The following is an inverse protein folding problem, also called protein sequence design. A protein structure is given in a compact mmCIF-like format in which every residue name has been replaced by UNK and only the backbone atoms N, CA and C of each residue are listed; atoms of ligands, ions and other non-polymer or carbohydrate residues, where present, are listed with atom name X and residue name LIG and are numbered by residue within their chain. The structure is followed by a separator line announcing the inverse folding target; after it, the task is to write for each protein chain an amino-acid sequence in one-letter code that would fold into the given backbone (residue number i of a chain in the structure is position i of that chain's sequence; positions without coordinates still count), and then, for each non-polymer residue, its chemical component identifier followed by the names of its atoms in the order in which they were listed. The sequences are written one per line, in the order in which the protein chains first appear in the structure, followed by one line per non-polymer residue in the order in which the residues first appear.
data_IF_775229920630
#
_entry.id   IF_775229920630
#
_cell.length_a   1.000
_cell.length_b   1.000
_cell.length_c   1.000
_cell.angle_alpha   90.00
_cell.angle_beta   90.00
_cell.angle_gamma   90.00
#
_symmetry.space_group_name_H-M   'P 1'
#
loop_
_entity.id
_entity.type
_entity.pdbx_description
1 polymer ?
#
# COMPACT_ATOMS: atom_id res chain seq x y z
N UNK A 1 5.45 2.80 17.12
CA UNK A 1 5.42 4.07 16.29
C UNK A 1 3.74 3.17 15.74
N UNK A 2 3.08 4.22 15.06
CA UNK A 2 1.59 4.14 14.63
C UNK A 2 2.19 4.69 13.46
N UNK A 3 0.77 4.08 12.50
CA UNK A 3 0.56 4.62 11.46
C UNK A 3 -0.76 4.41 11.15
N UNK A 4 -1.09 5.02 9.28
CA UNK A 4 -2.33 5.45 9.18
C UNK A 4 -2.04 4.48 7.95
N UNK A 5 -3.30 3.76 7.50
CA UNK A 5 -3.26 2.93 6.05
C UNK A 5 -4.44 3.52 5.44
N UNK A 6 -4.33 4.04 4.38
CA UNK A 6 -5.20 4.58 3.54
C UNK A 6 -6.14 3.50 2.68
N UNK A 7 -6.87 2.96 2.99
CA UNK A 7 -8.07 1.71 1.98
C UNK A 7 -9.03 1.82 1.77
N UNK A 8 -9.61 3.36 1.43
CA UNK A 8 -10.92 3.90 1.01
C UNK A 8 -11.37 3.50 -0.36
N UNK A 9 -10.19 3.76 -1.25
CA UNK A 9 -10.50 3.66 -2.61
C UNK A 9 -11.45 2.72 -3.35
N UNK A 10 -12.21 2.66 -4.55
CA UNK A 10 -12.81 1.26 -5.39
C UNK A 10 -12.59 0.63 -5.96
N UNK A 11 -10.90 1.12 -6.20
CA UNK A 11 -10.73 0.76 -7.04
C UNK A 11 -10.83 -0.18 -8.11
N UNK A 12 -11.39 0.88 -9.21
CA UNK A 12 -12.28 1.01 -11.02
C UNK A 12 -11.47 0.30 -11.54
N UNK A 13 -10.25 0.40 -11.48
CA UNK A 13 -9.14 0.21 -13.05
C UNK A 13 -9.16 -1.29 -12.89
N UNK A 14 -9.41 -1.94 -11.58
CA UNK A 14 -9.60 -3.36 -11.24
C UNK A 14 -10.89 -3.92 -11.23
N UNK A 15 -11.81 -3.47 -12.21
CA UNK A 15 -12.76 -4.41 -12.27
C UNK A 15 -13.19 -4.97 -13.12
N UNK A 16 -13.55 -6.56 -13.18
CA UNK A 16 -14.60 -6.96 -12.11
C UNK A 16 -13.81 -7.19 -10.83
N UNK A 17 -13.04 -7.44 -10.61
CA UNK A 17 -12.19 -7.74 -9.62
C UNK A 17 -12.43 -7.78 -8.05
N UNK A 18 -12.93 -6.19 -8.37
CA UNK A 18 -12.78 -5.16 -6.98
C UNK A 18 -15.13 -4.69 -7.17
N UNK A 19 -15.70 -4.94 -7.55
CA UNK A 19 -16.78 -5.88 -7.34
C UNK A 19 -17.50 -5.71 -6.10
N UNK A 20 -16.70 -7.08 -5.61
CA UNK A 20 -16.70 -7.79 -4.32
C UNK A 20 -15.81 -7.36 -3.30
N UNK A 21 -15.17 -7.34 -3.66
CA UNK A 21 -13.44 -6.93 -2.58
C UNK A 21 -12.96 -5.81 -2.69
N UNK A 22 -12.85 -4.98 -1.72
CA UNK A 22 -11.86 -3.84 -1.64
C UNK A 22 -10.37 -3.84 -2.75
N UNK A 23 -9.55 -3.27 -2.91
CA UNK A 23 -8.26 -3.53 -3.57
C UNK A 23 -7.44 -4.09 -3.08
N UNK A 24 -7.00 -3.64 -1.40
CA UNK A 24 -6.24 -3.72 -0.63
C UNK A 24 -6.22 -5.39 -0.15
N UNK A 25 -7.94 -5.75 -0.53
CA UNK A 25 -8.63 -7.41 0.29
C UNK A 25 -8.43 -8.04 -1.17
N UNK A 26 -7.68 -7.71 -1.88
CA UNK A 26 -7.59 -9.16 -3.44
C UNK A 26 -6.09 -9.51 -2.98
N UNK A 27 -6.31 -10.99 -3.05
CA UNK A 27 -4.95 -11.72 -2.95
C UNK A 27 -3.94 -11.77 -3.71
N UNK A 28 -2.91 -11.59 -3.37
CA UNK A 28 -1.80 -11.86 -4.08
C UNK A 28 -0.85 -12.56 -3.46
N UNK A 29 -0.32 -13.22 -4.05
CA UNK A 29 0.31 -14.78 -4.01
C UNK A 29 -0.24 -15.43 -2.90
N UNK A 30 -1.79 -15.12 -2.91
CA UNK A 30 -2.32 -16.47 -2.33
C UNK A 30 -2.81 -15.63 -0.79
N UNK A 31 -1.90 -14.30 -0.63
CA UNK A 31 -2.57 -13.46 0.31
C UNK A 31 -3.29 -12.35 0.21
N UNK A 32 -4.23 -11.91 1.03
CA UNK A 32 -4.89 -10.46 1.02
C UNK A 32 -3.73 -9.26 1.04
N UNK A 33 -3.75 -8.54 -0.02
CA UNK A 33 -2.79 -7.75 -0.21
C UNK A 33 -2.32 -6.52 1.01
N UNK A 34 -3.45 -6.22 1.85
CA UNK A 34 -2.79 -5.79 3.10
C UNK A 34 -2.53 -6.17 3.85
N UNK A 35 -2.32 -7.37 4.00
CA UNK A 35 -1.36 -8.36 4.94
C UNK A 35 0.09 -8.43 4.93
N UNK A 36 0.40 -8.13 3.63
CA UNK A 36 2.08 -7.95 3.01
C UNK A 36 1.90 -6.78 3.52
N UNK A 37 1.50 -5.62 3.07
CA UNK A 37 1.98 -4.01 4.01
C UNK A 37 1.87 -4.14 5.54
N UNK A 38 0.99 -4.38 6.06
CA UNK A 38 0.95 -4.82 7.86
C UNK A 38 2.31 -5.76 8.20
N UNK A 39 2.12 -7.24 7.81
CA UNK A 39 4.06 -7.60 8.06
C UNK A 39 5.29 -6.71 7.78
N UNK A 40 5.48 -6.07 6.37
CA UNK A 40 5.97 -4.73 6.44
C UNK A 40 6.56 -3.92 6.87
N UNK A 41 5.11 -3.39 7.54
CA UNK A 41 5.66 -2.10 8.49
C UNK A 41 5.71 -2.56 9.96
N UNK A 42 5.29 -3.59 10.41
CA UNK A 42 6.08 -4.66 11.59
C UNK A 42 7.05 -4.57 11.63
N UNK A 43 7.41 -5.44 10.44
CA UNK A 43 8.74 -5.19 10.75
C UNK A 43 10.14 -4.16 10.58
N UNK A 44 9.44 -2.97 10.50
CA UNK A 44 10.39 -1.31 10.27
C UNK A 44 9.64 -0.97 12.30
N UNK A 45 9.27 -1.46 12.55
CA UNK A 45 8.77 -1.07 14.28
C UNK A 45 7.16 -0.63 14.53
N UNK A 46 6.44 -0.21 13.54
CA UNK A 46 5.02 -0.21 13.82
C UNK A 46 4.16 -0.73 14.39
N UNK A 47 3.50 -0.28 15.61
CA UNK A 47 2.84 -1.54 16.55
C UNK A 47 1.71 -1.38 16.68
N UNK A 48 1.00 0.00 16.11
CA UNK A 48 -0.64 0.30 15.84
C UNK A 48 -0.66 0.62 14.61
N UNK A 49 -1.79 -0.02 14.23
CA UNK A 49 -2.22 0.93 12.87
C UNK A 49 -3.75 1.34 12.52
N UNK A 50 -3.65 2.44 12.06
CA UNK A 50 -5.25 3.02 11.95
C UNK A 50 -5.53 3.03 10.43
N UNK A 51 -6.57 2.08 10.12
CA UNK A 51 -7.20 1.84 9.13
C UNK A 51 -8.23 2.73 8.27
N UNK A 52 -8.05 3.82 8.10
CA UNK A 52 -8.79 4.45 7.20
C UNK A 52 -9.46 3.82 5.99
N UNK A 53 -11.02 3.81 6.14
CA UNK A 53 -11.89 3.01 4.71
C UNK A 53 -13.21 3.53 4.90
N UNK A 54 -13.31 3.47 3.51
CA UNK A 54 -14.90 4.00 3.29
C UNK A 54 -15.72 2.98 1.92
N UNK A 55 -14.98 2.05 1.87
CA UNK A 55 -15.46 0.87 1.05
C UNK A 55 -15.40 -0.45 1.10
N UNK A 56 -16.36 -1.11 1.91
CA UNK A 56 -16.52 -2.55 2.00
C UNK A 56 -15.65 -2.87 3.27
N UNK A 57 -15.93 -1.91 4.83
CA UNK A 57 -15.24 -2.06 5.82
C UNK A 57 -15.59 -3.24 6.45
N UNK A 58 -16.59 -4.33 6.45
CA UNK A 58 -16.87 -5.22 6.79
C UNK A 58 -16.25 -6.17 6.63
N UNK A 59 -15.02 -6.38 5.39
CA UNK A 59 -14.14 -7.06 4.91
C UNK A 59 -12.99 -6.91 5.63
N UNK A 60 -12.69 -5.90 5.83
CA UNK A 60 -11.16 -5.31 6.86
C UNK A 60 -11.74 -5.60 8.24
N UNK A 61 -12.91 -5.67 8.92
CA UNK A 61 -12.99 -6.13 10.38
C UNK A 61 -12.94 -7.47 10.19
N UNK A 62 -13.60 -8.02 9.23
CA UNK A 62 -13.47 -9.54 9.48
C UNK A 62 -11.95 -10.58 9.28
N UNK A 63 -11.47 -9.71 8.65
CA UNK A 63 -10.09 -10.36 8.39
C UNK A 63 -8.43 -9.63 9.30
N UNK A 64 -9.26 -8.69 9.64
CA UNK A 64 -8.02 -8.21 10.71
C UNK A 64 -8.19 -7.98 11.72
N UNK A 65 -9.93 -7.99 12.25
CA UNK A 65 -9.70 -8.08 13.54
C UNK A 65 -9.38 -6.93 14.76
N UNK A 66 -9.15 -6.91 15.75
CA UNK A 66 -8.03 -5.96 16.32
C UNK A 66 -6.89 -5.93 16.38
N UNK A 67 -6.34 -6.78 15.48
CA UNK A 67 -4.89 -7.19 14.60
C UNK A 67 -3.82 -8.06 15.43
N UNK A 68 -4.56 -8.55 16.37
CA UNK A 68 -3.88 -9.38 17.30
C UNK A 68 -3.46 -10.43 16.54
N UNK A 69 -3.98 -10.93 15.97
CA UNK A 69 -3.30 -12.15 14.93
C UNK A 69 -2.27 -11.72 13.63
N UNK A 70 -1.77 -10.88 14.13
CA UNK A 70 -0.76 -10.27 12.85
C UNK A 70 0.38 -9.39 13.66
N UNK A 71 0.24 -9.98 15.56
CA UNK A 71 0.73 -8.90 16.19
C UNK A 71 1.11 -7.67 16.75
N UNK A 72 0.26 -6.91 16.21
CA UNK A 72 -0.44 -5.46 16.24
C UNK A 72 -1.36 -5.15 17.02
N UNK A 73 -1.50 -3.60 17.14
CA UNK A 73 -3.13 -3.11 17.32
C UNK A 73 -4.07 -2.47 16.16
N UNK A 74 -5.19 -3.17 15.78
CA UNK A 74 -5.30 -2.03 14.48
C UNK A 74 -6.78 -1.81 14.99
N UNK A 75 -7.19 -0.58 14.67
CA UNK A 75 -8.40 0.35 14.85
C UNK A 75 -8.63 0.74 13.29
N UNK A 76 -9.90 1.33 13.68
CA UNK A 76 -10.89 1.81 12.33
C UNK A 76 -11.28 3.25 12.53
N UNK A 77 -10.89 3.81 11.65
CA UNK A 77 -11.38 5.29 11.06
C UNK A 77 -12.34 5.13 9.44
N UNK A 78 -13.33 5.04 10.12
CA UNK A 78 -14.34 4.81 8.99
C UNK A 78 -14.84 5.85 8.70
N UNK A 79 -15.36 6.12 7.01
CA UNK A 79 -16.13 7.21 6.78
C UNK A 79 -17.14 7.07 6.08
N UNK A 80 -18.15 7.63 6.36
CA UNK A 80 -19.51 7.54 5.81
C UNK A 80 -19.72 7.95 4.60
N UNK A 81 -18.97 8.85 3.56
CA UNK A 81 -18.75 9.49 2.72
C UNK A 81 -17.08 9.41 1.88
N UNK A 82 -16.42 9.32 1.37
CA UNK A 82 -15.22 9.35 0.59
C UNK A 82 -14.64 11.13 1.03
N UNK A 83 -13.45 11.06 2.06
CA UNK A 83 -13.02 12.33 2.01
C UNK A 83 -11.68 12.53 1.10
N UNK A 84 -11.16 11.84 0.58
CA UNK A 84 -10.01 11.90 -0.44
C UNK A 84 -8.82 11.68 0.55
N UNK A 85 -7.56 11.56 0.05
CA UNK A 85 -6.35 11.27 0.99
C UNK A 85 -6.18 12.13 2.38
N UNK A 86 -6.30 13.45 1.93
CA UNK A 86 -6.40 14.47 2.65
C UNK A 86 -6.95 14.49 4.01
N UNK A 87 -8.48 14.41 3.62
CA UNK A 87 -9.63 14.29 5.12
C UNK A 87 -9.65 12.82 5.63
N UNK A 88 -9.06 11.52 4.66
CA UNK A 88 -9.25 9.92 5.69
C UNK A 88 -8.07 10.28 6.29
N UNK A 89 -6.62 10.97 5.79
CA UNK A 89 -5.78 11.30 7.37
C UNK A 89 -6.33 11.99 8.11
N UNK A 90 -6.99 13.38 7.91
CA UNK A 90 -7.28 14.06 9.02
C UNK A 90 -8.51 13.24 10.06
N UNK A 91 -9.59 12.20 9.73
CA UNK A 91 -10.64 11.29 10.00
C UNK A 91 -9.87 10.41 10.73
N UNK A 92 -8.91 9.95 10.25
CA UNK A 92 -8.07 8.75 11.09
C UNK A 92 -7.24 9.16 12.22
N UNK A 93 -7.03 11.15 12.53
CA UNK A 93 -6.08 11.50 13.32
C UNK A 93 -6.80 11.17 14.82
N UNK A 94 -8.22 11.56 14.74
CA UNK A 94 -9.03 11.37 16.06
C UNK A 94 -8.58 9.71 16.89
N UNK A 95 -8.30 8.97 15.73
CA UNK A 95 -7.64 7.36 16.50
C UNK A 95 -6.06 7.42 17.13
N UNK A 96 -5.25 8.19 16.53
CA UNK A 96 -3.98 8.57 16.72
C UNK A 96 -3.85 8.48 18.40
N UNK A 97 -2.58 8.05 19.27
CA UNK A 97 -2.61 7.89 20.42
C UNK A 97 -1.21 8.60 20.70
N UNK A 98 -0.26 8.89 19.67
CA UNK A 98 1.23 9.37 19.74
C UNK A 98 0.70 10.60 19.81
N UNK A 99 1.77 11.38 20.36
CA UNK A 99 1.93 12.77 20.86
C UNK A 99 2.48 14.16 19.75
N UNK A 100 2.15 15.08 19.50
CA UNK A 100 1.78 15.83 18.97
C UNK A 100 3.49 16.41 18.07
N UNK A 101 5.04 15.88 18.79
CA UNK A 101 6.00 15.67 18.15
C UNK A 101 6.43 14.48 17.59
N UNK A 102 5.92 13.78 17.67
CA UNK A 102 6.28 11.82 17.33
C UNK A 102 5.90 11.99 16.06
N UNK A 103 6.67 11.19 15.18
CA UNK A 103 6.24 11.29 13.64
C UNK A 103 5.19 9.81 13.53
N UNK A 104 4.20 9.87 12.30
CA UNK A 104 3.36 9.04 11.95
C UNK A 104 3.19 8.72 10.39
N UNK A 105 3.44 7.57 10.50
CA UNK A 105 3.38 6.59 9.02
C UNK A 105 2.45 6.83 8.45
N UNK A 106 2.21 6.93 6.88
CA UNK A 106 1.07 7.11 6.62
C UNK A 106 1.18 6.30 5.40
N UNK A 107 0.51 5.72 4.68
CA UNK A 107 0.65 4.41 3.60
C UNK A 107 -0.47 4.24 2.72
N UNK A 108 -0.24 4.62 1.19
CA UNK A 108 -1.12 4.08 0.34
C UNK A 108 -1.28 2.76 0.35
N UNK A 109 -2.68 2.43 0.99
CA UNK A 109 -3.02 1.07 0.72
C UNK A 109 -3.23 0.11 -1.17
N UNK A 110 -2.54 0.69 -1.43
CA UNK A 110 -2.63 0.02 -3.12
C UNK A 110 -1.00 0.02 -3.35
N UNK A 111 0.13 0.52 -2.79
CA UNK A 111 1.17 0.69 -2.95
C UNK A 111 2.55 -0.77 -1.91
N UNK A 112 3.04 -1.93 -2.93
CA UNK A 112 3.77 -2.38 -3.02
C UNK A 112 5.32 -2.03 -2.24
N UNK A 113 6.05 -1.88 -1.31
CA UNK A 113 7.21 -1.28 -1.68
C UNK A 113 8.12 -1.85 -0.34
N UNK A 114 9.88 -1.81 -0.83
CA UNK A 114 10.77 -2.38 -0.22
C UNK A 114 11.71 -1.44 0.38
N UNK A 115 10.80 -0.18 0.31
CA UNK A 115 12.06 0.81 0.83
C UNK A 115 11.96 1.13 2.27
N UNK A 116 13.36 1.60 3.29
CA UNK A 116 13.29 0.93 4.53
C UNK A 116 12.54 2.04 5.37
N UNK A 117 11.35 2.05 5.77
CA UNK A 117 10.73 2.61 6.70
C UNK A 117 11.39 3.43 7.84
N UNK A 118 11.81 3.06 8.77
CA UNK A 118 12.97 3.13 9.50
C UNK A 118 13.92 4.22 9.03
N UNK A 119 14.51 4.12 8.56
CA UNK A 119 15.57 5.04 7.71
C UNK A 119 14.72 6.26 7.30
N UNK A 120 13.13 6.18 6.37
CA UNK A 120 12.62 7.46 6.64
C UNK A 120 12.37 8.12 7.63
N UNK A 121 12.11 7.64 8.46
CA UNK A 121 11.57 8.10 10.58
C UNK A 121 12.80 8.56 10.62
N UNK A 122 13.91 8.47 10.37
CA UNK A 122 15.43 8.21 10.78
C UNK A 122 15.51 9.93 10.47
N UNK A 123 15.00 9.67 9.03
CA UNK A 123 15.92 11.57 8.05
C UNK A 123 14.24 12.31 8.10
N UNK A 124 13.07 11.86 8.69
CA UNK A 124 12.12 12.92 8.80
C UNK A 124 12.55 13.43 10.24
N UNK A 125 13.34 12.86 11.67
CA UNK A 125 13.67 13.11 12.74
C UNK A 125 14.95 13.86 12.36
N UNK A 126 16.26 13.73 11.96
CA UNK A 126 17.22 14.19 11.63
C UNK A 126 17.09 16.01 11.16
N UNK A 127 16.23 15.81 9.83
CA UNK A 127 15.96 16.96 9.43
C UNK A 127 14.67 17.92 10.27
N UNK A 128 14.39 17.40 10.98
CA UNK A 128 13.11 18.11 11.69
C UNK A 128 11.95 18.31 11.05
N UNK A 129 11.69 17.21 10.11
CA UNK A 129 10.43 17.67 8.97
C UNK A 129 9.25 17.85 9.52
N UNK A 130 8.25 18.48 8.77
CA UNK A 130 6.84 18.48 8.95
C UNK A 130 6.28 17.21 8.50
N UNK A 131 6.86 16.72 7.12
CA UNK A 131 6.64 15.67 6.12
C UNK A 131 7.71 15.27 5.55
N UNK A 132 7.63 13.89 5.50
CA UNK A 132 9.03 13.38 4.70
C UNK A 132 7.97 12.23 3.49
N UNK A 133 8.18 13.00 2.65
CA UNK A 133 7.82 11.84 1.33
C UNK A 133 8.58 10.83 0.90
N UNK A 134 8.57 9.62 0.60
CA UNK A 134 9.09 8.60 0.22
C UNK A 134 8.69 8.71 -1.33
N UNK A 135 10.25 8.78 -2.43
CA UNK A 135 10.06 8.89 -3.71
C UNK A 135 10.90 7.56 -4.56
N UNK A 136 10.05 7.53 -5.59
CA UNK A 136 10.89 6.46 -6.63
C UNK A 136 11.00 7.29 -7.80
N UNK A 137 12.08 6.74 -8.05
CA UNK A 137 12.23 7.13 -10.16
C UNK A 137 11.63 5.63 -10.57
N UNK A 138 11.30 6.29 -11.41
CA UNK A 138 10.42 5.40 -12.77
C UNK A 138 10.83 5.64 -14.11
N UNK A 139 10.84 4.72 -15.48
CA UNK A 139 10.84 5.34 -16.45
C UNK A 139 10.17 6.34 -16.96
N UNK A 140 8.94 6.12 -16.81
CA UNK A 140 8.22 7.39 -17.60
C UNK A 140 6.93 7.58 -16.26
N UNK A 141 7.39 9.17 -15.50
CA UNK A 141 6.31 9.83 -14.62
C UNK A 141 4.86 10.31 -15.22
N UNK A 142 5.25 10.05 -16.57
CA UNK A 142 3.94 11.00 -16.92
C UNK A 142 2.56 10.23 -16.05
N UNK A 143 1.94 9.23 -16.29
CA UNK A 143 1.44 8.60 -15.78
C UNK A 143 1.26 9.32 -13.96
N UNK A 144 2.27 9.68 -13.22
CA UNK A 144 2.52 9.57 -11.60
C UNK A 144 2.18 11.34 -11.26
N UNK A 145 2.18 11.55 -10.12
CA UNK A 145 3.08 12.88 -9.70
C UNK A 145 4.08 12.75 -9.98
N UNK A 146 5.00 13.80 -10.45
CA UNK A 146 6.33 14.29 -10.16
C UNK A 146 6.46 15.21 -8.92
N UNK A 147 7.92 14.95 -8.23
CA UNK A 147 8.17 15.92 -7.08
C UNK A 147 9.97 16.16 -7.39
N UNK A 148 10.01 17.39 -7.69
CA UNK A 148 10.90 18.42 -7.79
C UNK A 148 11.45 18.41 -6.46
N UNK A 149 12.97 17.84 -7.00
CA UNK A 149 13.63 18.35 -5.56
C UNK A 149 14.67 19.20 -5.42
N UNK A 150 15.22 20.04 -4.68
CA UNK A 150 16.67 20.54 -4.52
C UNK A 150 17.89 19.63 -4.47
N UNK A 151 19.55 19.88 -4.39
CA UNK A 151 20.27 19.01 -4.23
C UNK A 151 20.50 18.48 -2.70
N UNK A 152 19.55 19.13 -2.23
CA UNK A 152 19.63 18.79 -0.47
C UNK A 152 18.68 17.71 0.34
N UNK A 153 17.70 17.45 -0.78
CA UNK A 153 16.62 16.57 -1.01
C UNK A 153 15.19 17.69 -0.79
N UNK A 154 15.30 18.69 -0.12
CA UNK A 154 14.00 19.32 -0.30
C UNK A 154 12.72 19.28 -1.02
N UNK A 155 11.64 19.17 -1.25
CA UNK A 155 10.79 19.22 -2.10
C UNK A 155 10.20 20.47 -2.64
N UNK A 156 10.16 20.72 -3.63
CA UNK A 156 10.28 22.02 -4.19
C UNK A 156 8.90 22.59 -4.60
N UNK A 157 8.15 21.60 -5.02
CA UNK A 157 6.43 21.21 -5.64
C UNK A 157 5.82 19.90 -5.69
N UNK A 158 4.39 19.56 -5.80
CA UNK A 158 4.20 18.28 -6.37
C UNK A 158 3.12 19.18 -7.69
N UNK A 159 3.84 17.79 -8.84
CA UNK A 159 3.25 18.57 -10.05
C UNK A 159 2.30 17.10 -10.40
N UNK A 160 0.82 17.26 -10.39
CA UNK A 160 0.49 16.19 -11.03
C UNK A 160 0.60 16.12 -12.13
N UNK A 161 -0.34 14.93 -12.81
CA UNK A 161 0.33 14.14 -14.11
C UNK A 161 0.78 15.14 -15.39
N UNK A 162 1.41 14.90 -15.98
CA UNK A 162 1.73 15.59 -16.78
C UNK A 162 2.18 15.37 -18.14
N UNK A 163 2.16 15.67 -19.48
CA UNK A 163 2.75 15.01 -20.29
C UNK A 163 4.71 15.23 -20.35
N UNK A 164 5.30 16.20 -19.66
CA UNK A 164 6.28 16.51 -19.31
C UNK A 164 6.85 16.95 -17.87
N UNK A 165 7.19 15.73 -17.71
CA UNK A 165 7.17 15.76 -16.02
C UNK A 165 8.88 16.77 -15.95
N UNK A 166 9.36 17.49 -14.46
CA UNK A 166 10.29 17.94 -14.38
C UNK A 166 11.62 17.31 -13.75
N UNK A 167 10.97 15.99 -13.68
CA UNK A 167 11.81 14.67 -13.45
C UNK A 167 10.93 13.41 -12.89
N UNK A 168 11.58 12.02 -13.35
CA UNK A 168 11.15 10.70 -13.26
C UNK A 168 10.82 10.43 -11.38
N UNK A 169 11.30 11.34 -10.35
CA UNK A 169 11.19 10.85 -9.13
C UNK A 169 9.55 11.01 -8.98
N UNK A 170 8.72 10.07 -8.43
CA UNK A 170 7.42 10.04 -8.54
C UNK A 170 6.90 10.30 -6.64
N UNK A 171 5.82 10.72 -5.99
CA UNK A 171 5.21 10.08 -5.04
C UNK A 171 5.19 8.45 -5.18
N UNK A 172 5.43 7.98 -4.04
CA UNK A 172 5.50 6.40 -4.05
C UNK A 172 4.47 6.11 -2.46
N UNK A 173 3.85 6.79 -2.35
CA UNK A 173 2.53 6.70 -1.18
C UNK A 173 2.98 6.16 0.21
N UNK A 174 4.12 6.72 0.55
CA UNK A 174 4.28 6.18 1.65
C UNK A 174 4.79 7.54 1.86
N UNK A 175 4.04 8.12 3.34
CA UNK A 175 4.50 9.43 3.89
C UNK A 175 4.99 9.32 5.16
N UNK A 176 5.80 10.17 6.38
CA UNK A 176 6.07 10.23 7.63
C UNK A 176 5.50 11.80 7.70
N UNK A 177 4.33 12.12 8.54
CA UNK A 177 4.15 13.23 8.89
C UNK A 177 4.49 13.60 10.58
N UNK A 178 4.84 14.61 10.92
CA UNK A 178 5.03 15.21 12.06
C UNK A 178 3.33 15.42 13.04
N UNK A 179 3.00 14.59 14.27
CA UNK A 179 1.79 14.48 14.76
C UNK A 179 0.99 15.61 14.39
N UNK A 180 1.34 16.56 14.85
CA UNK A 180 0.62 17.86 15.10
C UNK A 180 0.32 18.52 13.25
N UNK A 181 1.23 18.05 12.55
CA UNK A 181 0.81 18.98 11.25
C UNK A 181 -0.20 18.19 10.06
N UNK A 182 -0.67 16.39 11.03
CA UNK A 182 -2.27 15.74 10.70
C UNK A 182 -2.75 16.55 11.30
N UNK A 183 -2.84 17.18 12.24
CA UNK A 183 -4.47 17.94 12.82
C UNK A 183 -4.41 19.50 12.11
N UNK A 184 -3.61 19.81 11.45
CA UNK A 184 -4.14 21.44 10.77
C UNK A 184 -5.00 20.89 9.47
N UNK A 185 -4.96 19.64 9.14
CA UNK A 185 -5.73 18.83 8.12
C UNK A 185 -7.16 19.23 8.10
N UNK A 186 -8.07 20.01 7.14
CA UNK A 186 -9.36 20.23 7.70
C UNK A 186 -10.20 19.18 7.59
N UNK A 187 -10.71 19.04 8.85
CA UNK A 187 -11.68 18.00 9.62
C UNK A 187 -12.90 17.90 8.90
N UNK A 188 -13.53 16.76 8.31
CA UNK A 188 -14.76 16.52 7.73
C UNK A 188 -14.77 16.64 6.63
N UNK A 189 -14.01 17.38 5.35
CA UNK A 189 -13.64 17.92 4.15
C UNK A 189 -13.39 16.90 3.37
N UNK A 190 -13.69 16.84 2.16
CA UNK A 190 -13.20 16.21 0.99
C UNK A 190 -11.37 17.16 0.61
N UNK A 191 -10.51 16.34 1.11
CA UNK A 191 -9.32 16.98 0.55
C UNK A 191 -8.16 16.03 0.10
N UNK A 192 -7.22 16.12 -0.84
CA UNK A 192 -6.21 15.79 -1.63
C UNK A 192 -5.07 16.01 -0.73
N UNK A 193 -4.50 15.20 -0.59
CA UNK A 193 -2.80 15.30 0.37
C UNK A 193 -2.49 15.88 -0.45
N UNK A 194 -1.85 15.07 -2.15
CA UNK A 194 -0.79 15.68 -2.85
C UNK A 194 -1.44 17.29 -3.50
N UNK A 195 -2.94 17.59 -3.69
CA UNK A 195 -3.17 18.40 -4.58
C UNK A 195 -3.30 19.50 -3.78
N UNK A 196 -3.63 19.28 -2.76
CA UNK A 196 -3.89 20.45 -1.44
C UNK A 196 -3.21 20.63 -0.16
N UNK A 197 -3.13 19.74 0.67
CA UNK A 197 -2.42 19.99 1.58
C UNK A 197 -0.62 20.20 1.29
N UNK A 198 -0.48 19.22 0.55
CA UNK A 198 0.97 19.51 0.15
C UNK A 198 1.34 20.49 -0.48
N UNK A 199 0.57 21.43 -1.37
CA UNK A 199 0.66 22.78 -1.77
C UNK A 199 1.04 23.72 -0.52
N UNK A 200 -0.57 23.49 0.19
CA UNK A 200 -0.10 24.05 1.15
C UNK A 200 0.50 24.42 1.98
N UNK A 201 1.30 23.64 2.13
CA UNK A 201 2.34 23.19 3.60
C UNK A 201 3.91 23.89 3.09
N UNK A 202 3.50 23.70 1.78
CA UNK A 202 4.93 24.00 0.88
C UNK A 202 4.86 25.81 0.96
N UNK A 203 3.45 26.30 0.37
CA UNK A 203 3.11 27.68 0.43
C UNK A 203 3.29 28.62 1.83
N UNK A 204 3.23 27.99 3.33
CA UNK A 204 3.32 28.23 4.50
C UNK A 204 5.02 27.95 4.80
N UNK A 205 5.67 27.43 3.73
CA UNK A 205 7.38 27.34 4.36
C UNK A 205 7.42 26.59 5.13
N UNK A 206 6.85 25.29 5.42
CA UNK A 206 6.67 24.32 6.30
C UNK A 206 7.81 23.53 5.45
N UNK A 207 9.17 22.46 5.95
CA UNK A 207 10.38 21.62 5.74
C UNK A 207 9.61 20.47 5.31
N UNK A 208 9.43 20.20 3.86
CA UNK A 208 8.62 18.69 3.23
C UNK A 208 10.32 18.63 2.90
N UNK A 209 10.41 17.18 3.33
CA UNK A 209 11.77 16.65 2.97
C UNK A 209 11.52 15.25 1.73
N UNK A 210 12.30 14.72 0.85
CA UNK A 210 12.29 13.25 0.40
C UNK A 210 13.46 12.88 0.70
N UNK A 211 12.44 11.00 0.75
CA UNK A 211 13.12 10.09 1.08
C UNK A 211 13.37 9.15 -0.47
N UNK A 212 14.57 9.35 -1.21
CA UNK A 212 14.61 8.80 -2.41
C UNK A 212 15.06 7.44 -1.89
N UNK A 213 14.34 6.08 -2.86
CA UNK A 213 15.34 5.39 -2.83
C UNK A 213 14.83 3.99 -4.12
N UNK A 214 15.64 3.30 -4.41
CA UNK A 214 16.14 2.21 -5.21
C UNK A 214 14.93 1.41 -5.87
N UNK A 215 14.81 0.84 -4.19
CA UNK A 215 14.32 -0.45 -3.99
C UNK A 215 12.69 -0.86 -4.67
N UNK A 216 12.38 -2.01 -4.43
CA UNK A 216 11.23 -2.62 -5.33
C UNK A 216 10.08 -1.87 -4.66
N UNK A 217 9.53 -1.28 -6.01
CA UNK A 217 8.24 -0.47 -5.59
C UNK A 217 7.42 -0.93 -7.18
N UNK A 218 5.75 -1.62 -6.36
CA UNK A 218 4.58 -1.22 -7.48
C UNK A 218 3.57 -0.64 -7.06
N UNK A 219 2.93 0.05 -7.92
CA UNK A 219 0.95 -0.16 -7.63
C UNK A 219 0.37 -0.91 -8.16
N UNK A 220 -0.31 -1.69 -7.48
CA UNK A 220 -1.33 -2.40 -7.76
C UNK A 220 -2.12 -2.25 -8.83
N UNK A 221 -2.43 -0.78 -9.19
CA UNK A 221 -3.66 -0.61 -9.66
C UNK A 221 -4.14 -1.10 -11.09
N UNK A 222 -3.61 -2.01 -11.91
CA UNK A 222 -3.79 -2.86 -13.10
C UNK A 222 -4.35 -4.37 -12.96
N UNK A 223 -4.68 -4.72 -13.52
CA UNK A 223 -4.62 -6.41 -13.20
C UNK A 223 -3.15 -6.66 -13.59
N UNK A 224 -2.61 -5.97 -14.67
CA UNK A 224 -1.14 -6.90 -15.37
C UNK A 224 -0.26 -5.96 -14.10
N UNK A 225 -0.35 -5.40 -13.13
CA UNK A 225 0.63 -5.13 -12.05
C UNK A 225 0.47 -5.99 -11.09
N UNK A 226 -1.30 -6.10 -10.45
CA UNK A 226 -1.72 -7.18 -9.41
C UNK A 226 -1.15 -8.65 -9.59
N UNK A 227 -0.87 -8.73 -11.23
CA UNK A 227 -0.17 -10.45 -11.54
C UNK A 227 1.40 -10.29 -11.61
N UNK A 228 2.10 -9.35 -12.02
CA UNK A 228 3.23 -8.92 -11.63
C UNK A 228 3.46 -8.88 -10.15
N UNK A 229 3.08 -8.04 -9.04
CA UNK A 229 2.94 -8.40 -7.95
C UNK A 229 3.37 -9.75 -7.10
N UNK A 230 2.15 -10.66 -7.92
CA UNK A 230 2.20 -12.21 -7.15
C UNK A 230 3.16 -12.24 -7.52
N UNK A 231 3.53 -12.53 -9.02
CA UNK A 231 4.89 -13.32 -9.14
C UNK A 231 6.08 -13.17 -8.56
N UNK A 232 6.20 -11.54 -8.55
CA UNK A 232 7.22 -10.82 -7.71
C UNK A 232 7.41 -11.43 -6.49
N UNK A 233 6.72 -11.53 -5.62
CA UNK A 233 6.20 -11.94 -4.10
C UNK A 233 6.78 -13.94 -4.51
N UNK A 234 6.19 -14.29 -5.19
CA UNK A 234 6.43 -15.92 -5.27
C UNK A 234 7.96 -16.22 -5.84
N UNK A 235 8.84 -15.39 -6.88
CA UNK A 235 10.00 -15.53 -7.00
C UNK A 235 11.04 -14.35 -5.82
N UNK A 236 10.22 -14.18 -4.83
CA UNK A 236 10.98 -13.88 -3.40
C UNK A 236 11.76 -12.16 -4.57
N UNK A 237 11.08 -11.47 -5.15
CA UNK A 237 11.68 -10.31 -5.76
C UNK A 237 11.43 -9.25 -4.43
N UNK A 238 10.64 -9.75 -3.90
CA UNK A 238 9.91 -9.03 -2.70
C UNK A 238 9.79 -9.52 -1.52
N UNK A 239 10.37 -9.52 -0.22
CA UNK A 239 10.35 -10.39 0.41
C UNK A 239 9.01 -9.71 1.51
N UNK A 240 8.14 -10.42 1.80
CA UNK A 240 6.84 -10.18 2.47
C UNK A 240 7.05 -11.29 3.82
N UNK A 241 7.21 -10.52 4.69
CA UNK A 241 6.29 -11.54 5.96
C UNK A 241 5.12 -12.38 6.11
N UNK A 242 4.43 -12.07 5.16
CA UNK A 242 2.85 -12.61 5.25
C UNK A 242 3.23 -13.61 4.54
N UNK A 243 3.84 -14.01 3.58
CA UNK A 243 3.87 -15.00 2.70
C UNK A 243 4.96 -16.28 3.54
N UNK A 244 3.92 -17.32 3.21
CA UNK A 244 4.46 -18.71 4.13
C UNK A 244 6.09 -19.26 2.98
N UNK A 245 7.05 -19.67 4.33
CA UNK A 245 8.38 -20.10 3.63
C UNK A 245 8.25 -21.09 2.30
N UNK A 246 7.10 -22.34 2.40
CA UNK A 246 6.77 -23.19 1.10
C UNK A 246 6.09 -22.63 -0.05
N UNK A 247 5.70 -21.53 0.19
CA UNK A 247 5.40 -20.45 -1.35
C UNK A 247 6.74 -19.89 -1.71
N UNK A 248 7.58 -19.77 -1.45
CA UNK A 248 8.89 -19.00 -1.87
C UNK A 248 9.72 -20.43 -2.51
N UNK A 249 9.88 -21.49 -1.48
CA UNK A 249 11.05 -22.63 -2.10
C UNK A 249 9.72 -23.26 -3.17
N UNK A 250 8.70 -23.26 -3.57
CA UNK A 250 7.78 -23.71 -4.71
C UNK A 250 7.83 -22.72 -5.79
N UNK A 251 7.74 -21.39 -5.31
CA UNK A 251 7.80 -20.14 -6.52
C UNK A 251 6.42 -20.39 -6.64
N UNK A 252 5.41 -20.61 -6.24
CA UNK A 252 3.97 -21.53 -6.19
C UNK A 252 2.79 -20.89 -4.76
N UNK A 253 1.87 -20.57 -4.89
CA UNK A 253 0.85 -21.03 -3.59
C UNK A 253 0.06 -21.70 -4.53
N UNK A 254 -0.52 -22.64 -2.90
CA UNK A 254 -2.07 -23.28 -3.89
C UNK A 254 -2.83 -23.56 -2.59
N UNK A 255 -3.91 -22.84 -2.19
CA UNK A 255 -4.72 -22.63 -0.98
C UNK A 255 -4.93 -24.60 -0.62
N UNK A 256 -5.08 -24.56 0.57
CA UNK A 256 -5.25 -26.32 1.17
C UNK A 256 -6.44 -26.59 0.32
N UNK A 257 -7.50 -25.63 0.53
CA UNK A 257 -8.55 -26.39 0.13
C UNK A 257 -8.97 -26.29 -1.56
N UNK A 258 -7.92 -26.27 -2.14
CA UNK A 258 -7.80 -26.34 -4.28
C UNK A 258 -8.00 -27.72 -4.35
N UNK A 259 -8.96 -28.41 -5.22
CA UNK A 259 -9.35 -29.75 -5.53
C UNK A 259 -8.32 -29.85 -6.82
N UNK A 260 -7.11 -29.68 -6.85
CA UNK A 260 -5.95 -30.30 -8.42
C UNK A 260 -6.02 -31.40 -8.15
N UNK A 261 -6.77 -31.79 -9.82
CA UNK A 261 -5.94 -32.90 -10.72
C UNK A 261 -5.08 -33.79 -10.80
N UNK A 262 -4.90 -34.80 -10.30
CA UNK A 262 -2.87 -35.16 -10.20
C UNK A 262 -2.30 -35.26 -11.66
N UNK A 263 -3.01 -35.17 -12.88
CA UNK A 263 -2.98 -34.63 -14.40
C UNK A 263 -2.19 -33.37 -14.22
N UNK A 264 -2.91 -32.11 -13.61
CA UNK A 264 -2.62 -31.14 -13.96
C UNK A 264 -1.61 -30.73 -13.65
N UNK A 265 -1.24 -29.79 -14.25
CA UNK A 265 -0.05 -29.05 -14.22
C UNK A 265 0.33 -27.41 -13.75
N UNK A 266 0.63 -27.08 -12.52
CA UNK A 266 0.78 -25.81 -12.11
C UNK A 266 1.74 -25.35 -12.15
N UNK A 267 2.89 -24.34 -13.16
CA UNK A 267 3.99 -23.76 -13.19
C UNK A 267 4.08 -23.16 -12.08
N UNK A 268 5.48 -22.73 -11.96
CA UNK A 268 5.81 -21.55 -11.13
C UNK A 268 5.72 -20.56 -11.45
N UNK A 269 5.39 -19.39 -10.48
CA UNK A 269 4.81 -17.99 -10.07
C UNK A 269 3.33 -17.86 -10.26
N UNK A 270 2.46 -19.61 -10.44
CA UNK A 270 1.16 -18.92 -9.81
C UNK A 270 0.48 -19.33 -8.65
N UNK A 271 -0.76 -18.38 -8.04
CA UNK A 271 -1.25 -18.47 -7.13
C UNK A 271 -2.74 -19.15 -7.39
N UNK A 272 -3.37 -20.31 -6.77
CA UNK A 272 -4.06 -21.03 -6.65
C UNK A 272 -4.89 -20.54 -5.70
N UNK A 273 -6.15 -19.99 -5.36
CA UNK A 273 -7.00 -19.76 -4.28
C UNK A 273 -7.89 -21.26 -4.48
N UNK A 274 -8.94 -21.10 -3.42
CA UNK A 274 -9.64 -22.18 -2.91
C UNK A 274 -10.44 -22.63 -4.44
N UNK A 275 -9.96 -23.66 -4.95
CA UNK A 275 -11.00 -23.94 -6.65
C UNK A 275 -10.89 -25.07 -7.19
N UNK A 276 -11.38 -25.80 -8.28
CA UNK A 276 -11.26 -26.97 -9.00
C UNK A 276 -10.72 -27.23 -10.35
N UNK A 277 -9.88 -27.69 -10.13
CA UNK A 277 -8.42 -27.30 -11.36
C UNK A 277 -8.61 -28.85 -11.91
N UNK A 278 -9.35 -29.15 -13.40
CA UNK A 278 -9.55 -30.31 -13.74
C UNK A 278 -8.31 -31.15 -14.52
N UNK A 279 -8.50 -32.51 -14.73
CA UNK A 279 -7.70 -33.08 -15.87
C UNK A 279 -6.98 -32.60 -16.59
N UNK A 280 -5.52 -32.77 -17.12
CA UNK A 280 -4.55 -32.11 -18.33
C UNK A 280 -4.84 -31.11 -18.51
N UNK A 281 -5.08 -29.85 -17.13
CA UNK A 281 -5.12 -28.92 -17.24
C UNK A 281 -3.24 -28.11 -16.34
N UNK A 282 -3.48 -27.20 -17.64
CA UNK A 282 -1.83 -26.67 -18.03
C UNK A 282 -2.22 -24.59 -17.30
N UNK A 283 -1.56 -24.37 -16.21
CA UNK A 283 -1.63 -23.00 -15.29
C UNK A 283 -0.22 -22.69 -15.28
N UNK A 284 -0.09 -21.99 -15.86
CA UNK A 284 1.64 -21.01 -15.79
C UNK A 284 0.59 -19.16 -15.62
N UNK A 285 2.53 -18.48 -14.83
CA UNK A 285 1.94 -17.24 -14.60
C UNK A 285 0.99 -16.61 -14.65
N UNK A 286 -0.07 -17.13 -13.66
CA UNK A 286 -1.59 -16.98 -13.39
C UNK A 286 -2.00 -17.31 -12.13
N UNK A 287 -2.89 -15.88 -11.88
CA UNK A 287 -3.47 -16.23 -10.32
C UNK A 287 -5.16 -16.49 -10.67
N UNK A 288 -5.26 -17.90 -10.20
CA UNK A 288 -6.98 -18.46 -9.83
C UNK A 288 -7.32 -18.22 -8.33
N UNK A 289 -8.51 -17.31 -8.69
CA UNK A 289 -9.32 -16.76 -7.63
C UNK A 289 -10.34 -18.22 -6.80
N UNK A 290 -11.20 -17.92 -5.66
CA UNK A 290 -11.40 -19.08 -5.06
C UNK A 290 -12.80 -18.79 -5.65
N UNK A 291 -13.37 -20.19 -5.62
CA UNK A 291 -14.35 -20.56 -6.07
C UNK A 291 -14.14 -20.98 -7.59
N UNK A 292 -13.50 -20.75 -9.01
CA UNK A 292 -13.35 -20.74 -9.90
C UNK A 292 -12.71 -22.53 -10.30
N UNK A 293 -13.69 -22.83 -11.56
CA UNK A 293 -13.35 -24.10 -12.10
C UNK A 293 -12.96 -24.10 -13.47
N UNK A 294 -11.82 -24.56 -13.44
CA UNK A 294 -10.85 -24.81 -14.82
C UNK A 294 -11.05 -26.51 -14.84
N UNK A 295 -11.79 -26.80 -16.57
CA UNK A 295 -11.85 -28.01 -16.66
C UNK A 295 -11.10 -28.45 -17.93
#
# INVERSE_FOLDING_TARGET
MEAIFLVGGKGTRLYPLTLERPKPMLKVAGVPFIAHQIGYATAHGITRIVVATSYKTEQFLDYLGDGSAFGIEIVYAIEEEPLGTGGAISNASAHLTSEDSEPVAILNGDILSAHNISAQIGLHKERGADVTVHLIEVDDARAFGSVPTDNEGRILEFIEKSDAPPTNFVNAGCYIFTRSVIDEIPKGKVVSVERETFPELLSEGRKLWSFKSSEYWIDIGTPKALLKASHDLLHGVFHSPALAPEALVRKKFVDEQAKIDPSAQIGMGCAIGASIVGADAIIEESMVGDGVVIG
#
